data_IF_943888473757
#
_entry.id   IF_943888473757
#
_cell.length_a   1.000
_cell.length_b   1.000
_cell.length_c   1.000
_cell.angle_alpha   90.00
_cell.angle_beta   90.00
_cell.angle_gamma   90.00
#
_symmetry.space_group_name_H-M   'P 1'
#
loop_
_entity.id
_entity.type
_entity.pdbx_description
1 polymer ?
#
# COMPACT_ATOMS: atom_id res chain seq x y z
N UNK A 1 18.72 31.72 0.64
CA UNK A 1 19.60 30.77 -0.13
C UNK A 1 19.60 29.62 0.74
N UNK A 2 19.55 28.00 0.34
CA UNK A 2 19.74 26.70 1.19
C UNK A 2 21.19 26.57 0.11
N UNK A 3 22.26 26.72 0.58
CA UNK A 3 23.79 26.27 0.00
C UNK A 3 23.36 24.67 0.36
N UNK A 4 23.16 23.84 -0.75
CA UNK A 4 23.73 22.55 -1.07
C UNK A 4 24.81 22.10 -1.18
N UNK A 5 25.49 21.34 0.12
CA UNK A 5 26.50 21.06 0.27
C UNK A 5 27.03 20.19 -0.95
N UNK A 6 28.74 20.50 -1.65
CA UNK A 6 28.91 20.52 -2.69
C UNK A 6 29.28 18.86 -2.99
N UNK A 7 29.29 18.17 -1.62
CA UNK A 7 29.13 16.43 -2.01
C UNK A 7 28.62 15.91 -2.51
N UNK A 8 27.45 16.52 -2.34
CA UNK A 8 25.79 15.91 -2.76
C UNK A 8 25.58 16.17 -4.28
N UNK A 9 26.45 17.18 -4.59
CA UNK A 9 26.13 17.51 -5.54
C UNK A 9 27.22 16.82 -6.46
N UNK A 10 28.64 16.32 -6.32
CA UNK A 10 29.15 15.64 -6.85
C UNK A 10 28.59 14.12 -6.93
N UNK A 11 27.91 13.11 -6.00
CA UNK A 11 27.20 12.52 -5.77
C UNK A 11 26.21 12.19 -6.95
N UNK A 12 25.46 12.94 -7.09
CA UNK A 12 24.54 13.32 -8.06
C UNK A 12 24.94 13.36 -9.87
N UNK A 13 25.78 14.19 -9.63
CA UNK A 13 26.53 14.17 -10.65
C UNK A 13 27.22 12.72 -11.53
N UNK A 14 28.23 12.19 -10.60
CA UNK A 14 28.23 10.80 -11.02
C UNK A 14 27.39 9.96 -11.15
N UNK A 15 26.42 9.71 -10.26
CA UNK A 15 25.79 9.39 -10.85
C UNK A 15 24.40 9.15 -11.77
N UNK A 16 24.37 10.22 -12.38
CA UNK A 16 24.19 10.27 -13.84
C UNK A 16 24.95 10.34 -15.19
N UNK A 17 26.22 10.28 -14.78
CA UNK A 17 27.44 10.18 -15.79
C UNK A 17 27.43 8.80 -15.86
N UNK A 18 26.86 8.26 -15.06
CA UNK A 18 26.85 6.44 -15.12
C UNK A 18 26.07 6.42 -15.90
N UNK A 19 24.94 6.86 -15.76
CA UNK A 19 23.42 6.45 -16.60
C UNK A 19 23.46 6.99 -17.76
N UNK A 20 24.40 8.01 -17.94
CA UNK A 20 24.61 8.27 -19.79
C UNK A 20 25.55 7.96 -20.61
N UNK A 21 26.39 7.02 -19.57
CA UNK A 21 27.31 6.89 -20.62
C UNK A 21 27.19 4.79 -20.91
N UNK A 22 26.38 4.39 -22.06
CA UNK A 22 26.39 3.33 -22.47
C UNK A 22 25.69 3.69 -24.11
N UNK A 23 26.80 3.93 -25.15
CA UNK A 23 26.42 3.65 -26.38
C UNK A 23 28.23 4.17 -26.92
N UNK A 24 28.30 2.94 -28.16
CA UNK A 24 29.39 2.88 -28.40
C UNK A 24 30.92 2.40 -28.35
N UNK A 25 31.29 1.51 -28.80
CA UNK A 25 32.18 1.09 -29.66
C UNK A 25 33.53 0.53 -29.50
N UNK A 26 34.26 -0.80 -29.34
CA UNK A 26 35.36 -1.56 -29.67
C UNK A 26 36.34 -2.18 -28.86
N UNK A 27 36.85 -3.45 -28.60
CA UNK A 27 37.01 -4.28 -29.69
C UNK A 27 38.02 -4.98 -28.86
N UNK A 28 38.51 -6.04 -28.77
CA UNK A 28 39.44 -7.17 -28.98
C UNK A 28 38.97 -7.97 -28.26
N UNK A 29 38.46 -9.28 -28.99
CA UNK A 29 39.33 -10.52 -29.12
C UNK A 29 39.40 -11.58 -27.58
N UNK A 30 38.89 -12.73 -28.12
CA UNK A 30 39.63 -14.32 -27.53
C UNK A 30 38.37 -15.05 -26.40
N UNK A 31 37.86 -16.00 -26.42
CA UNK A 31 37.79 -17.09 -27.41
C UNK A 31 36.50 -18.06 -26.77
N UNK A 32 36.33 -18.71 -27.62
CA UNK A 32 35.10 -19.32 -27.48
C UNK A 32 35.58 -21.17 -28.74
N UNK A 33 35.46 -21.64 -27.75
CA UNK A 33 34.92 -23.20 -28.65
C UNK A 33 33.64 -23.20 -28.90
N UNK A 34 32.90 -23.54 -30.13
CA UNK A 34 31.71 -23.78 -30.95
C UNK A 34 31.31 -25.39 -30.73
N UNK A 35 29.84 -25.21 -31.02
CA UNK A 35 29.21 -26.15 -31.45
C UNK A 35 28.08 -26.28 -32.09
N UNK A 36 27.71 -25.85 -33.14
CA UNK A 36 27.14 -26.01 -34.14
C UNK A 36 26.36 -27.54 -34.42
N UNK A 37 25.52 -27.52 -34.93
CA UNK A 37 24.11 -27.20 -35.23
C UNK A 37 22.95 -27.91 -35.65
N UNK A 38 21.26 -28.03 -36.27
CA UNK A 38 20.75 -27.96 -36.98
C UNK A 38 19.16 -27.96 -36.64
N UNK A 39 18.41 -27.63 -36.62
CA UNK A 39 18.23 -26.29 -38.35
C UNK A 39 16.95 -26.62 -38.56
N UNK A 40 15.92 -25.62 -38.78
CA UNK A 40 14.85 -25.36 -39.76
C UNK A 40 13.34 -25.91 -39.34
N UNK A 41 12.68 -25.47 -39.07
CA UNK A 41 11.96 -24.28 -39.86
C UNK A 41 10.40 -23.63 -39.98
N UNK A 42 9.88 -22.41 -40.49
CA UNK A 42 8.91 -22.32 -40.77
C UNK A 42 7.45 -22.28 -39.72
N UNK A 43 7.30 -20.86 -38.84
CA UNK A 43 6.24 -19.92 -39.68
C UNK A 43 4.99 -20.28 -39.59
N UNK A 44 4.17 -20.04 -39.05
CA UNK A 44 2.48 -19.61 -39.75
C UNK A 44 1.82 -18.94 -38.75
N UNK A 45 1.57 -17.65 -38.39
CA UNK A 45 0.46 -16.88 -37.88
C UNK A 45 -0.68 -17.48 -38.18
N UNK A 46 -1.81 -17.40 -37.38
CA UNK A 46 -2.97 -16.20 -37.66
C UNK A 46 -3.49 -15.50 -36.39
N UNK A 47 -3.90 -14.14 -36.67
CA UNK A 47 -5.13 -13.87 -36.59
C UNK A 47 -5.02 -13.29 -34.64
N UNK A 48 -4.63 -11.97 -34.48
CA UNK A 48 -5.03 -11.21 -33.73
C UNK A 48 -6.22 -10.29 -33.54
N UNK A 49 -7.43 -10.41 -33.18
CA UNK A 49 -8.96 -9.44 -33.17
C UNK A 49 -8.28 -8.82 -32.49
N UNK A 50 -8.86 -7.40 -33.14
CA UNK A 50 -9.08 -6.30 -32.76
C UNK A 50 -9.60 -5.81 -31.51
N UNK A 51 -9.45 -5.68 -30.18
CA UNK A 51 -9.78 -4.93 -29.49
C UNK A 51 -9.31 -3.22 -29.04
N UNK A 52 -10.12 -2.33 -28.99
CA UNK A 52 -10.14 -0.59 -29.16
C UNK A 52 -9.32 -0.43 -28.27
N UNK A 53 -8.65 0.69 -28.78
CA UNK A 53 -7.66 1.50 -28.36
C UNK A 53 -8.88 2.86 -27.46
N UNK A 54 -9.06 2.51 -26.54
CA UNK A 54 -9.42 3.52 -25.36
C UNK A 54 -8.49 4.51 -24.79
N UNK A 55 -8.65 5.69 -25.08
CA UNK A 55 -7.22 6.88 -25.21
C UNK A 55 -8.03 7.18 -23.26
N UNK A 56 -6.40 7.21 -23.11
CA UNK A 56 -6.31 8.16 -21.72
C UNK A 56 -7.15 9.41 -21.68
N UNK A 57 -7.74 10.05 -20.87
CA UNK A 57 -8.21 11.19 -20.83
C UNK A 57 -7.11 12.47 -20.59
N UNK A 58 -6.72 13.25 -20.88
CA UNK A 58 -5.98 14.66 -20.44
C UNK A 58 -6.16 14.97 -19.12
N UNK A 59 -5.46 15.29 -18.35
CA UNK A 59 -5.41 16.19 -17.68
C UNK A 59 -6.23 17.83 -17.75
N UNK A 60 -6.96 18.29 -17.34
CA UNK A 60 -7.23 19.86 -17.59
C UNK A 60 -6.44 21.11 -16.78
N UNK A 61 -5.51 21.63 -17.98
CA UNK A 61 -5.04 22.72 -17.12
C UNK A 61 -5.44 23.82 -16.34
N UNK A 62 -4.79 24.46 -15.82
CA UNK A 62 -5.31 25.35 -14.74
C UNK A 62 -5.60 26.94 -15.66
N UNK A 63 -6.95 27.40 -15.59
CA UNK A 63 -7.29 28.66 -16.28
C UNK A 63 -6.24 29.73 -15.64
N UNK A 64 -6.18 30.80 -16.46
CA UNK A 64 -5.11 32.02 -17.15
C UNK A 64 -5.80 32.70 -16.60
N UNK A 65 -5.40 33.46 -15.41
CA UNK A 65 -5.85 34.99 -14.74
C UNK A 65 -6.53 35.72 -15.77
N UNK A 66 -7.88 36.48 -15.76
CA UNK A 66 -8.36 37.61 -16.68
C UNK A 66 -7.41 39.09 -16.16
N UNK A 67 -7.65 39.74 -17.69
CA UNK A 67 -7.19 41.06 -17.50
C UNK A 67 -8.19 42.28 -16.34
N UNK A 68 -7.31 43.17 -15.98
CA UNK A 68 -7.80 44.04 -15.22
C UNK A 68 -8.49 45.42 -15.83
N UNK A 69 -10.23 44.72 -15.10
CA UNK A 69 -10.62 46.05 -15.60
C UNK A 69 -10.86 47.78 -15.17
N UNK A 70 -10.21 48.89 -15.78
CA UNK A 70 -10.30 49.98 -15.01
C UNK A 70 -11.44 50.55 -14.11
N UNK A 71 -11.48 51.17 -13.25
CA UNK A 71 -12.68 51.36 -12.71
C UNK A 71 -13.04 52.30 -12.76
N UNK A 72 -14.26 53.28 -13.17
CA UNK A 72 -15.51 54.20 -13.31
C UNK A 72 -15.39 55.19 -12.31
N UNK A 73 -15.61 56.17 -12.44
CA UNK A 73 -15.36 56.79 -11.06
C UNK A 73 -16.62 56.74 -10.53
N UNK A 74 -16.97 57.22 -9.27
CA UNK A 74 -17.96 56.92 -7.83
C UNK A 74 -18.88 57.92 -8.26
N UNK A 75 -20.23 57.36 -8.42
CA UNK A 75 -21.32 58.07 -8.23
C UNK A 75 -21.58 58.33 -7.38
N UNK A 76 -21.58 59.58 -6.57
CA UNK A 76 -22.29 60.28 -5.42
C UNK A 76 -23.55 59.85 -5.02
N UNK A 77 -24.18 59.00 -4.43
CA UNK A 77 -25.43 58.48 -4.15
C UNK A 77 -25.97 59.42 -2.76
N UNK A 78 -27.07 60.57 -2.74
CA UNK A 78 -27.56 61.36 -2.14
C UNK A 78 -28.10 60.60 -1.09
N UNK A 79 -27.97 61.10 0.11
CA UNK A 79 -28.88 60.40 1.43
C UNK A 79 -30.68 60.21 1.70
N UNK A 80 -30.86 60.92 0.34
CA UNK A 80 -32.66 60.39 0.44
C UNK A 80 -32.56 59.18 -0.47
N UNK A 81 -31.55 58.58 -1.34
CA UNK A 81 -31.86 57.21 -2.35
C UNK A 81 -31.23 56.36 -1.07
N UNK A 82 -30.76 56.06 -0.51
CA UNK A 82 -30.19 55.52 0.71
C UNK A 82 -31.37 55.07 1.80
N UNK A 83 -32.23 55.97 1.83
CA UNK A 83 -33.54 56.12 2.90
C UNK A 83 -34.31 55.42 2.02
N UNK A 84 -34.53 54.94 0.35
CA UNK A 84 -35.27 54.15 -0.23
C UNK A 84 -35.53 52.88 -0.47
N UNK A 85 -33.98 52.38 -0.30
CA UNK A 85 -33.42 50.92 -0.39
C UNK A 85 -33.48 50.13 0.67
N UNK A 86 -34.22 50.55 1.96
CA UNK A 86 -34.63 49.86 3.13
C UNK A 86 -35.55 48.60 2.67
N UNK A 87 -35.28 47.63 2.43
CA UNK A 87 -35.70 46.11 1.93
C UNK A 87 -36.63 45.89 3.28
N UNK A 88 -37.70 44.99 2.78
CA UNK A 88 -38.97 44.88 3.61
C UNK A 88 -38.14 44.23 5.15
N UNK A 89 -38.05 45.17 6.57
CA UNK A 89 -37.51 44.58 7.66
C UNK A 89 -38.26 43.09 7.72
N UNK A 90 -36.29 42.15 7.48
CA UNK A 90 -36.91 40.86 8.08
C UNK A 90 -37.63 40.77 9.57
N UNK A 91 -38.38 40.52 9.78
CA UNK A 91 -38.61 40.98 11.24
C UNK A 91 -37.98 39.66 11.96
N UNK A 92 -36.66 40.34 12.24
CA UNK A 92 -35.85 39.88 13.31
C UNK A 92 -36.80 39.62 14.33
N UNK A 93 -37.38 38.34 15.11
CA UNK A 93 -38.03 37.86 15.94
C UNK A 93 -37.03 37.98 17.34
N UNK A 94 -37.72 39.43 17.61
CA UNK A 94 -36.91 39.90 19.05
C UNK A 94 -35.95 39.83 19.21
N UNK A 95 -35.19 40.96 19.37
CA UNK A 95 -33.75 41.06 20.25
C UNK A 95 -34.46 40.62 21.55
N UNK A 96 -34.69 39.16 21.74
CA UNK A 96 -34.84 38.62 22.68
C UNK A 96 -33.56 38.71 23.63
N UNK A 97 -33.52 38.99 24.50
CA UNK A 97 -32.12 38.85 25.56
C UNK A 97 -31.44 37.75 25.54
N UNK A 98 -30.08 37.65 25.16
CA UNK A 98 -29.46 36.81 24.65
C UNK A 98 -29.51 35.41 25.68
N UNK A 99 -29.85 34.15 25.19
CA UNK A 99 -30.70 33.48 26.37
C UNK A 99 -29.40 32.99 27.79
N UNK A 100 -28.30 33.57 28.06
CA UNK A 100 -27.70 33.54 29.10
C UNK A 100 -27.51 34.05 30.29
N UNK A 101 -28.15 33.52 31.44
CA UNK A 101 -28.91 33.97 32.60
C UNK A 101 -27.24 35.36 32.93
N UNK A 102 -27.54 36.53 33.49
CA UNK A 102 -26.59 37.48 33.95
C UNK A 102 -25.47 36.34 34.65
N UNK A 103 -26.19 35.69 35.73
CA UNK A 103 -25.42 34.91 36.50
C UNK A 103 -24.36 34.18 36.12
N UNK A 104 -24.36 33.47 35.12
CA UNK A 104 -23.52 32.58 34.34
C UNK A 104 -22.13 33.61 33.76
N UNK A 105 -22.15 34.96 33.85
CA UNK A 105 -21.22 36.14 33.09
C UNK A 105 -20.30 35.84 34.00
N UNK A 106 -18.62 35.91 33.73
CA UNK A 106 -17.62 36.36 34.99
C UNK A 106 -16.80 38.01 33.89
N UNK A 107 -16.65 38.55 34.86
CA UNK A 107 -15.66 39.45 33.57
C UNK A 107 -14.38 39.24 33.23
N UNK A 108 -13.88 39.37 32.34
CA UNK A 108 -12.62 38.81 32.14
C UNK A 108 -11.80 40.37 32.06
N UNK A 109 -10.38 40.40 32.53
CA UNK A 109 -9.46 41.73 32.00
C UNK A 109 -10.11 41.99 30.76
N UNK A 110 -10.26 43.57 30.19
CA UNK A 110 -10.14 43.84 29.22
C UNK A 110 -12.15 44.45 28.74
N UNK A 111 -12.78 43.62 30.26
CA UNK A 111 -14.57 44.09 28.96
C UNK A 111 -14.79 42.93 28.76
N UNK A 112 -14.24 42.04 28.69
CA UNK A 112 -14.90 40.98 28.02
C UNK A 112 -15.37 39.81 29.15
N UNK A 113 -16.87 39.58 28.73
CA UNK A 113 -17.80 39.25 29.68
C UNK A 113 -18.06 37.58 29.03
N UNK A 114 -17.60 36.34 29.99
CA UNK A 114 -17.15 35.36 29.43
C UNK A 114 -18.75 34.40 29.86
N UNK A 115 -19.29 33.17 29.15
CA UNK A 115 -20.13 32.70 29.65
C UNK A 115 -19.85 31.79 30.18
N UNK A 116 -19.70 31.20 31.47
CA UNK A 116 -19.45 30.17 32.32
C UNK A 116 -20.62 29.34 32.34
N UNK A 117 -20.90 28.60 31.69
CA UNK A 117 -22.09 27.40 31.59
C UNK A 117 -20.39 26.46 32.37
N UNK A 118 -21.84 25.56 33.04
CA UNK A 118 -21.16 24.91 34.18
C UNK A 118 -21.07 23.50 33.90
N UNK A 119 -20.97 23.11 32.41
CA UNK A 119 -20.67 21.43 31.48
C UNK A 119 -20.66 22.24 30.24
N UNK A 120 -19.26 20.70 29.76
CA UNK A 120 -19.21 21.13 28.39
C UNK A 120 -20.37 20.53 27.23
N UNK A 121 -20.90 20.48 26.62
CA UNK A 121 -22.06 20.22 25.81
C UNK A 121 -22.06 17.98 25.88
N UNK A 122 -22.90 17.54 25.70
CA UNK A 122 -22.33 16.11 25.80
C UNK A 122 -21.85 15.47 24.62
N UNK A 123 -21.79 15.82 23.31
CA UNK A 123 -21.20 15.56 22.57
C UNK A 123 -19.86 15.80 22.39
N UNK A 124 -19.20 16.74 23.16
CA UNK A 124 -17.73 17.31 23.22
C UNK A 124 -17.00 16.33 24.09
N UNK A 125 -17.92 16.17 25.09
CA UNK A 125 -17.41 15.19 26.44
C UNK A 125 -17.12 13.90 26.10
N UNK A 126 -18.38 13.70 24.63
CA UNK A 126 -18.12 12.07 24.39
C UNK A 126 -17.52 12.34 23.10
N UNK A 127 -16.57 13.10 22.49
CA UNK A 127 -15.49 12.84 21.35
C UNK A 127 -14.44 12.93 22.20
N UNK A 128 -14.41 13.63 23.40
CA UNK A 128 -12.53 13.48 24.54
C UNK A 128 -12.93 12.77 25.19
N UNK A 129 -13.88 11.78 25.37
CA UNK A 129 -13.39 10.10 25.80
C UNK A 129 -13.23 9.22 24.45
N UNK A 130 -14.50 9.01 23.45
CA UNK A 130 -14.19 8.22 22.05
C UNK A 130 -12.44 8.57 21.74
N UNK A 131 -12.37 9.60 21.49
CA UNK A 131 -11.34 9.69 20.91
C UNK A 131 -10.03 8.78 21.24
N UNK A 132 -9.72 8.95 22.32
CA UNK A 132 -8.26 8.76 22.99
C UNK A 132 -8.72 7.13 23.11
N UNK A 133 -10.02 6.72 23.58
CA UNK A 133 -10.14 5.17 23.03
C UNK A 133 -9.76 4.76 21.68
N UNK A 134 -10.29 5.34 20.69
CA UNK A 134 -10.08 5.09 19.50
C UNK A 134 -8.59 4.83 19.21
N UNK A 135 -8.10 6.09 19.73
CA UNK A 135 -6.73 5.81 19.76
C UNK A 135 -5.71 5.01 20.45
N UNK A 136 -5.87 4.64 21.88
CA UNK A 136 -5.36 3.38 22.66
C UNK A 136 -5.64 2.31 21.49
N UNK A 137 -6.76 1.93 21.03
CA UNK A 137 -7.20 0.44 20.10
C UNK A 137 -6.26 0.47 18.85
N UNK A 138 -6.35 1.87 18.38
CA UNK A 138 -5.41 1.84 17.38
C UNK A 138 -3.91 1.44 17.33
N UNK A 139 -3.79 2.12 18.62
CA UNK A 139 -1.91 2.01 18.85
C UNK A 139 -1.91 0.60 18.94
N UNK A 140 -2.48 -0.45 19.94
CA UNK A 140 -2.20 -1.83 20.36
C UNK A 140 -2.71 -2.30 18.60
N UNK A 141 -3.38 -2.18 18.09
CA UNK A 141 -4.07 -3.04 16.41
C UNK A 141 -2.51 -2.59 15.90
N UNK A 142 -2.05 -1.29 15.62
CA UNK A 142 -0.82 -0.95 14.56
C UNK A 142 0.50 -1.39 15.71
N UNK A 143 0.75 -1.64 17.05
CA UNK A 143 1.89 -1.05 17.78
C UNK A 143 2.78 -1.71 16.65
N UNK A 144 2.89 -2.26 15.97
CA UNK A 144 3.76 -2.83 14.96
C UNK A 144 4.46 -1.90 13.75
N UNK A 145 4.04 -0.91 13.85
CA UNK A 145 4.26 0.14 12.47
C UNK A 145 3.43 -0.19 11.22
N UNK A 146 4.38 0.69 10.31
CA UNK A 146 3.88 0.31 8.85
C UNK A 146 4.54 -0.93 8.47
N UNK A 147 4.23 -2.27 7.92
CA UNK A 147 4.70 -2.98 7.39
C UNK A 147 5.37 -3.22 6.17
N UNK A 148 6.07 -3.91 5.99
CA UNK A 148 7.09 -4.10 4.79
C UNK A 148 5.70 -4.35 3.49
N UNK A 149 6.06 -3.30 2.56
CA UNK A 149 4.82 -3.08 1.32
C UNK A 149 4.13 -2.27 1.80
N UNK A 150 3.72 -2.38 2.92
CA UNK A 150 2.72 -0.67 3.46
C UNK A 150 3.02 0.38 2.83
N UNK A 151 2.24 1.47 2.11
CA UNK A 151 2.83 2.54 1.83
C UNK A 151 4.32 2.77 0.84
N UNK A 152 4.68 1.79 0.55
CA UNK A 152 5.85 1.86 -0.11
C UNK A 152 7.19 2.01 0.85
N UNK A 153 6.85 1.00 2.04
CA UNK A 153 8.09 0.94 3.04
C UNK A 153 9.11 -0.22 3.13
N UNK A 154 10.10 -0.86 3.13
CA UNK A 154 10.64 -1.66 2.67
C UNK A 154 11.64 -1.87 4.11
N UNK A 155 12.43 -3.08 4.13
CA UNK A 155 12.67 -3.47 5.14
C UNK A 155 14.08 -2.83 5.56
N UNK A 156 15.03 -3.09 6.71
CA UNK A 156 16.55 -2.09 6.50
C UNK A 156 16.87 -3.52 6.95
N UNK A 157 18.32 -3.93 6.39
CA UNK A 157 19.26 -5.00 6.83
C UNK A 157 20.10 -4.71 7.66
N UNK A 158 20.82 -5.91 8.07
CA UNK A 158 21.64 -5.82 9.22
C UNK A 158 23.22 -4.57 9.14
N UNK A 159 22.90 -4.12 7.72
CA UNK A 159 23.75 -3.03 6.88
C UNK A 159 23.48 -1.83 7.00
N UNK A 160 22.05 -1.86 7.04
CA UNK A 160 21.56 -0.33 6.83
C UNK A 160 21.10 -0.15 5.94
N UNK A 161 21.20 -1.21 4.54
CA UNK A 161 20.88 -0.59 3.44
C UNK A 161 19.01 -1.45 3.54
N UNK A 162 18.59 -1.03 2.70
CA UNK A 162 17.19 -1.51 2.11
C UNK A 162 17.26 -2.66 1.58
N UNK A 163 16.56 -3.67 1.41
CA UNK A 163 16.01 -4.80 1.69
C UNK A 163 14.59 -4.81 1.44
N UNK A 164 14.46 -5.97 0.60
CA UNK A 164 12.77 -6.43 0.06
C UNK A 164 12.29 -7.08 1.17
N UNK A 165 10.76 -7.18 0.74
CA UNK A 165 10.03 -7.99 2.18
C UNK A 165 10.42 -9.35 2.85
N UNK A 166 11.14 -9.75 1.66
CA UNK A 166 11.33 -10.88 1.65
C UNK A 166 13.18 -11.20 2.53
N UNK A 167 13.52 -10.38 2.29
CA UNK A 167 15.26 -10.07 3.02
C UNK A 167 15.83 -10.02 1.74
N UNK A 168 15.54 -10.18 0.90
CA UNK A 168 16.53 -10.29 -0.79
C UNK A 168 17.07 -8.91 -0.62
N UNK A 169 18.16 -8.66 -1.45
CA UNK A 169 18.68 -7.42 -2.15
C UNK A 169 17.63 -6.86 -2.85
N UNK A 170 17.64 -5.39 -2.69
CA UNK A 170 16.77 -4.62 -3.88
C UNK A 170 17.39 -5.38 -5.61
N UNK A 171 16.81 -5.58 -6.00
CA UNK A 171 17.52 -5.88 -7.29
C UNK A 171 18.00 -3.84 -8.20
N UNK A 172 18.71 -4.48 -9.17
CA UNK A 172 20.01 -3.98 -9.41
C UNK A 172 19.12 -1.93 -9.75
N UNK A 173 19.34 -0.83 -9.88
CA UNK A 173 18.79 0.48 -10.60
C UNK A 173 18.56 0.06 -12.22
N UNK A 174 17.35 -0.01 -12.67
CA UNK A 174 17.18 -0.37 -13.78
C UNK A 174 16.54 -1.98 -14.04
N UNK A 175 16.51 -2.79 -13.07
CA UNK A 175 16.29 -4.37 -13.25
C UNK A 175 14.22 -4.03 -13.57
N UNK A 176 13.54 -4.37 -13.84
CA UNK A 176 12.46 -4.27 -14.07
C UNK A 176 11.60 -5.46 -12.91
N UNK A 177 11.23 -3.94 -12.41
CA UNK A 177 10.42 -4.16 -11.13
C UNK A 177 9.26 -4.53 -10.74
N UNK A 178 8.72 -4.25 -12.01
CA UNK A 178 7.23 -4.64 -12.92
C UNK A 178 6.50 -6.08 -12.57
N UNK A 179 7.69 -6.96 -12.20
CA UNK A 179 7.41 -8.12 -11.76
C UNK A 179 7.65 -8.43 -10.63
N UNK A 180 6.58 -7.95 -10.33
CA UNK A 180 6.34 -8.07 -8.27
C UNK A 180 5.72 -9.39 -8.51
N UNK A 181 5.91 -10.09 -8.00
CA UNK A 181 5.41 -11.63 -7.78
C UNK A 181 4.61 -11.46 -6.86
N UNK A 182 3.20 -12.22 -7.27
CA UNK A 182 1.59 -12.50 -6.75
C UNK A 182 2.27 -12.45 -4.92
N UNK A 183 1.18 -11.56 -4.63
CA UNK A 183 1.13 -11.56 -2.86
C UNK A 183 0.61 -12.94 -2.12
N UNK A 184 1.49 -13.30 -2.00
CA UNK A 184 1.62 -14.87 -1.21
C UNK A 184 0.74 -15.08 -0.63
N UNK A 185 0.50 -13.74 0.55
CA UNK A 185 -0.11 -13.86 1.70
C UNK A 185 -1.73 -13.33 1.66
N UNK A 186 -2.05 -12.74 0.36
CA UNK A 186 -3.67 -12.69 0.03
C UNK A 186 -3.91 -14.09 -0.84
N UNK A 187 -2.77 -14.61 -1.40
CA UNK A 187 -3.45 -15.73 -1.88
C UNK A 187 -3.69 -16.66 -1.02
N UNK A 188 -2.96 -17.24 0.43
CA UNK A 188 -3.11 -17.77 1.39
C UNK A 188 -4.53 -17.71 2.15
N UNK A 189 -4.74 -15.77 2.43
CA UNK A 189 -6.21 -16.13 2.92
C UNK A 189 -7.51 -16.58 2.02
N UNK A 190 -7.16 -16.26 1.05
CA UNK A 190 -8.43 -17.30 -0.12
C UNK A 190 -8.64 -18.51 -0.41
N UNK A 191 -7.57 -18.83 -0.20
CA UNK A 191 -7.67 -20.28 -0.76
C UNK A 191 -7.28 -21.19 0.36
N UNK A 192 -6.12 -21.32 1.16
CA UNK A 192 -5.67 -22.22 2.20
C UNK A 192 -5.97 -21.97 3.54
N UNK A 193 -6.44 -20.24 3.95
CA UNK A 193 -7.11 -20.44 5.58
C UNK A 193 -8.14 -20.87 6.02
N UNK A 194 -8.90 -21.57 5.12
CA UNK A 194 -10.27 -21.63 5.54
C UNK A 194 -9.97 -23.23 5.83
N UNK A 195 -8.75 -23.96 5.89
CA UNK A 195 -8.45 -25.18 6.56
C UNK A 195 -7.57 -24.91 7.39
N UNK A 196 -6.23 -24.54 7.24
CA UNK A 196 -5.14 -24.29 7.73
C UNK A 196 -4.95 -23.01 8.98
N UNK A 197 -6.51 -22.10 8.95
CA UNK A 197 -6.11 -21.37 9.67
C UNK A 197 -5.87 -19.90 9.18
N UNK A 198 -6.37 -18.81 10.05
CA UNK A 198 -6.07 -17.84 9.01
C UNK A 198 -4.48 -17.04 9.36
N UNK A 199 -4.12 -17.66 10.56
CA UNK A 199 -2.58 -17.41 10.99
C UNK A 199 -1.86 -19.01 10.99
N UNK A 200 -2.36 -19.60 10.02
CA UNK A 200 -1.56 -20.86 9.81
C UNK A 200 -1.76 -21.78 11.10
N UNK A 201 -2.73 -21.50 11.93
CA UNK A 201 -2.92 -22.01 12.87
C UNK A 201 -3.12 -23.60 12.85
N UNK A 202 -3.62 -23.78 12.30
CA UNK A 202 -4.69 -25.76 11.74
C UNK A 202 -5.66 -25.13 11.72
N UNK A 203 -6.34 -26.50 11.98
CA UNK A 203 -8.04 -26.66 11.92
C UNK A 203 -8.72 -27.99 11.41
N UNK A 204 -9.03 -27.78 10.40
CA UNK A 204 -8.96 -29.29 9.65
C UNK A 204 -8.58 -29.57 9.12
N UNK A 205 -6.96 -28.76 8.44
CA UNK A 205 -5.58 -28.51 8.01
C UNK A 205 -4.24 -28.64 8.78
N UNK A 206 -3.29 -29.32 8.82
CA UNK A 206 -2.40 -29.38 9.82
C UNK A 206 -1.97 -27.56 10.01
N UNK A 207 -1.67 -27.98 11.41
CA UNK A 207 -0.60 -26.42 12.01
C UNK A 207 0.40 -26.22 10.73
N UNK A 208 0.35 -25.03 10.28
CA UNK A 208 1.50 -24.38 9.53
C UNK A 208 2.03 -23.46 10.16
N UNK A 209 1.66 -22.82 11.35
CA UNK A 209 2.46 -22.09 11.84
C UNK A 209 3.85 -22.67 13.32
N UNK A 210 4.73 -21.68 13.17
CA UNK A 210 5.54 -22.26 14.33
C UNK A 210 4.85 -22.20 15.47
N UNK A 211 4.00 -21.19 16.24
CA UNK A 211 3.42 -21.01 17.23
C UNK A 211 2.64 -22.34 17.48
N UNK A 212 2.20 -22.73 16.65
CA UNK A 212 1.22 -24.33 16.86
C UNK A 212 2.19 -25.85 17.13
N UNK A 213 3.27 -25.60 16.86
CA UNK A 213 4.15 -26.64 16.66
C UNK A 213 3.95 -27.41 15.41
N UNK A 214 4.22 -27.04 13.89
CA UNK A 214 4.37 -27.33 13.03
C UNK A 214 5.68 -28.47 12.63
N UNK A 215 5.37 -28.83 11.53
CA UNK A 215 6.41 -29.98 11.21
C UNK A 215 6.65 -29.28 9.46
N UNK A 216 5.80 -28.69 8.94
CA UNK A 216 5.88 -27.71 7.67
C UNK A 216 7.66 -27.86 7.27
N UNK A 217 8.92 -27.35 7.81
CA UNK A 217 9.85 -27.40 7.79
C UNK A 217 10.63 -28.55 7.84
N UNK A 218 10.72 -29.69 8.44
CA UNK A 218 10.86 -30.89 8.51
C UNK A 218 10.48 -31.75 7.49
N UNK A 219 9.42 -31.44 7.12
CA UNK A 219 8.33 -32.26 5.86
C UNK A 219 8.64 -32.10 4.64
N UNK A 220 9.16 -30.49 4.70
CA UNK A 220 9.34 -29.90 3.54
C UNK A 220 10.74 -28.89 3.49
N UNK A 221 11.87 -29.94 3.48
CA UNK A 221 12.87 -28.64 3.71
C UNK A 221 13.38 -28.39 2.97
N UNK A 222 12.79 -28.57 0.92
CA UNK A 222 13.08 -27.84 0.24
C UNK A 222 12.00 -27.03 0.03
N UNK A 223 11.76 -26.38 -0.20
CA UNK A 223 10.61 -25.25 -0.82
C UNK A 223 9.64 -25.56 -2.14
N UNK A 224 10.75 -26.35 -3.19
CA UNK A 224 10.10 -26.88 -4.08
C UNK A 224 9.23 -27.87 -4.15
N UNK A 225 9.91 -29.10 -3.14
CA UNK A 225 8.92 -29.99 -2.88
C UNK A 225 7.54 -29.59 -2.21
N UNK A 226 7.79 -28.79 -1.17
CA UNK A 226 5.99 -27.98 -0.85
C UNK A 226 5.28 -27.59 -2.17
N UNK A 227 6.14 -26.75 -2.68
CA UNK A 227 5.20 -26.59 -4.04
C UNK A 227 4.89 -27.72 -5.12
N UNK A 228 5.31 -28.60 -5.24
CA UNK A 228 4.48 -30.02 -5.84
C UNK A 228 3.36 -30.82 -5.06
N UNK A 229 3.80 -30.53 -3.57
CA UNK A 229 2.82 -31.02 -2.97
C UNK A 229 1.44 -30.35 -3.08
N UNK A 230 1.63 -28.75 -3.10
CA UNK A 230 0.39 -27.82 -2.50
C UNK A 230 -0.03 -27.76 -4.30
N UNK A 231 0.75 -28.21 -5.34
CA UNK A 231 0.10 -28.16 -6.67
C UNK A 231 -0.79 -29.49 -6.88
N UNK A 232 -0.51 -30.49 -6.15
CA UNK A 232 -1.00 -32.17 -6.62
C UNK A 232 -1.54 -32.39 -5.65
N UNK A 233 -1.98 -32.00 -4.51
CA UNK A 233 -2.84 -32.27 -3.47
C UNK A 233 -1.90 -33.65 -2.63
N UNK A 234 -2.65 -33.98 -1.59
CA UNK A 234 -1.78 -35.19 -0.44
C UNK A 234 -3.02 -36.51 -1.59
N UNK A 235 -3.92 -36.48 -2.50
CA UNK A 235 -3.92 -37.84 -3.17
C UNK A 235 -3.56 -38.24 -3.73
N UNK A 236 -2.32 -37.66 -4.47
CA UNK A 236 -1.30 -37.59 -5.62
C UNK A 236 -0.38 -38.52 -5.27
N UNK A 237 0.29 -38.60 -3.52
CA UNK A 237 1.07 -39.38 -2.85
C UNK A 237 0.33 -40.53 -2.03
N UNK A 238 0.43 -41.80 -2.58
CA UNK A 238 -0.52 -42.50 -2.09
C UNK A 238 0.49 -43.61 -1.20
N UNK A 239 1.84 -43.43 -1.16
CA UNK A 239 2.59 -44.08 -0.53
C UNK A 239 2.94 -43.18 0.59
N UNK A 240 2.57 -42.10 1.02
CA UNK A 240 3.16 -40.63 1.66
C UNK A 240 3.62 -39.62 1.42
N UNK A 241 3.42 -38.59 1.88
CA UNK A 241 3.78 -37.40 1.01
C UNK A 241 5.04 -36.46 2.33
N UNK A 242 5.95 -35.59 1.68
CA UNK A 242 7.05 -35.30 2.60
C UNK A 242 8.11 -35.72 2.91
N UNK A 243 9.15 -35.58 3.29
CA UNK A 243 10.50 -36.29 3.49
C UNK A 243 10.43 -37.23 4.87
N UNK A 244 9.05 -37.06 5.82
CA UNK A 244 8.76 -37.78 6.59
C UNK A 244 7.85 -39.48 5.79
N UNK A 245 7.13 -39.20 5.22
CA UNK A 245 6.41 -39.74 4.35
C UNK A 245 4.72 -40.14 5.06
N UNK A 246 4.61 -38.67 5.22
CA UNK A 246 3.08 -38.68 6.13
C UNK A 246 2.31 -39.47 5.16
N UNK A 247 1.09 -39.96 6.12
CA UNK A 247 -0.23 -40.75 5.16
C UNK A 247 -0.61 -39.69 4.75
N UNK A 248 -1.30 -39.80 3.58
CA UNK A 248 -2.31 -39.03 3.36
C UNK A 248 -3.71 -39.37 3.54
N UNK A 249 -3.86 -38.18 5.05
CA UNK A 249 -5.22 -38.40 6.04
C UNK A 249 -5.65 -37.16 5.61
N UNK A 250 -6.67 -36.66 5.73
CA UNK A 250 -7.35 -35.68 4.94
C UNK A 250 -7.40 -35.35 3.67
N UNK A 251 -7.86 -34.39 3.43
CA UNK A 251 -8.44 -34.45 1.84
C UNK A 251 -7.96 -32.72 1.28
N UNK A 252 -6.12 -32.70 1.18
CA UNK A 252 -5.76 -31.29 0.85
C UNK A 252 -6.19 -31.34 -1.16
N UNK A 253 -6.59 -30.80 -1.33
CA UNK A 253 -7.15 -30.60 -2.92
C UNK A 253 -5.84 -30.31 -3.49
N UNK A 254 -5.70 -30.76 -5.06
CA UNK A 254 -4.65 -30.20 -5.91
C UNK A 254 -4.89 -28.50 -6.10
N UNK A 255 -3.87 -27.73 -6.54
CA UNK A 255 -3.78 -26.14 -6.51
C UNK A 255 -3.28 -26.13 -7.62
N UNK A 256 -2.80 -27.18 -8.50
CA UNK A 256 -2.26 -27.09 -9.76
C UNK A 256 -3.18 -26.59 -11.00
N UNK A 257 -4.15 -26.60 -10.51
CA UNK A 257 -5.34 -26.41 -11.98
C UNK A 257 -6.20 -24.92 -11.17
N UNK A 258 -5.83 -24.29 -10.34
CA UNK A 258 -6.36 -23.18 -9.97
C UNK A 258 -5.29 -21.88 -9.54
N UNK A 259 -3.95 -21.90 -9.02
CA UNK A 259 -3.39 -21.21 -9.44
C UNK A 259 -1.83 -21.18 -9.97
N UNK A 260 -1.30 -20.10 -10.48
CA UNK A 260 -0.54 -20.42 -11.83
C UNK A 260 1.03 -20.45 -10.75
N UNK A 261 2.15 -20.88 -11.38
CA UNK A 261 3.21 -21.34 -10.90
C UNK A 261 3.66 -20.74 -10.09
N UNK A 262 3.37 -19.05 -10.05
CA UNK A 262 4.02 -17.94 -9.77
C UNK A 262 3.43 -17.31 -8.05
N UNK A 263 1.97 -17.90 -8.21
CA UNK A 263 1.20 -17.67 -7.27
C UNK A 263 1.44 -18.95 -6.34
N UNK A 264 1.68 -20.44 -6.67
CA UNK A 264 2.06 -21.02 -6.00
C UNK A 264 2.92 -21.09 -5.30
N UNK A 265 4.26 -20.93 -5.75
CA UNK A 265 5.71 -20.09 -5.48
C UNK A 265 5.59 -19.21 -3.87
N UNK A 266 4.68 -18.66 -4.40
CA UNK A 266 4.19 -16.95 -3.67
C UNK A 266 3.93 -17.30 -1.96
N UNK A 267 2.57 -18.54 -2.63
CA UNK A 267 1.88 -18.49 -1.07
C UNK A 267 2.93 -19.66 -0.54
N UNK A 268 3.60 -20.47 -1.11
CA UNK A 268 4.39 -21.61 -0.52
C UNK A 268 5.66 -20.45 0.40
N UNK A 269 6.24 -19.66 -0.40
CA UNK A 269 7.39 -18.59 0.29
C UNK A 269 6.38 -18.16 1.71
N UNK A 270 5.15 -17.36 1.46
CA UNK A 270 4.57 -17.22 3.06
C UNK A 270 4.38 -18.18 3.93
N UNK A 271 3.92 -19.26 3.33
CA UNK A 271 3.91 -20.55 4.96
C UNK A 271 4.75 -21.03 4.82
N UNK A 272 5.72 -20.38 4.60
CA UNK A 272 7.39 -21.05 4.98
C UNK A 272 7.84 -19.99 6.18
N UNK A 273 7.10 -18.62 6.01
CA UNK A 273 7.67 -17.39 7.06
C UNK A 273 6.81 -17.88 7.97
N UNK A 274 5.06 -18.32 8.23
CA UNK A 274 4.76 -18.79 8.78
C UNK A 274 5.42 -20.06 9.76
N UNK A 275 5.85 -21.05 9.27
CA UNK A 275 7.13 -21.81 9.91
C UNK A 275 8.26 -21.50 10.77
N UNK A 276 8.60 -20.28 10.32
CA UNK A 276 9.20 -19.02 11.22
C UNK A 276 10.87 -19.64 10.40
N UNK A 277 10.95 -20.00 8.58
CA UNK A 277 11.52 -19.92 8.16
C UNK A 277 11.87 -19.56 6.73
#
# INVERSE_FOLDING_TARGET
>A
MVEIPEHLLKRSQAARSKSEGGDDEGGEAADTPTAEAGGGGAAEEPAQEAVASQASPASPASPATPPASTPAPPREVTVAEAKALVAPAIDLVGVGEVPYPEADQSEIAGGIKEVVTSGAPKWLVLAFVVLPVIAMVYLGQFSSGVRCGQAGKLNVGDDGQLIACDGSALPEPGADVSKKGPDGKAVFEKQCAACHGATGQGGVGLPLSKANNTTLLKDFPEAASQVEFVKKGNAAFPDGWGANKNPARGSMPAFGSILSPDELEAVVAYERTLAGG
#
